data_IF_448514946790
#
_entry.id   IF_448514946790
#
_cell.length_a   1.000
_cell.length_b   1.000
_cell.length_c   1.000
_cell.angle_alpha   90.00
_cell.angle_beta   90.00
_cell.angle_gamma   90.00
#
_symmetry.space_group_name_H-M   'P 1'
#
loop_
_entity.id
_entity.type
_entity.pdbx_description
1 polymer ?
#
# COMPACT_ATOMS: atom_id res chain seq x y z
N UNK A 1 5.86 -12.44 37.80
CA UNK A 1 5.80 -11.48 36.54
C UNK A 1 6.30 -12.13 34.84
N UNK A 2 5.13 -12.81 34.32
CA UNK A 2 5.96 -13.09 32.58
C UNK A 2 6.62 -11.97 31.99
N UNK A 3 7.51 -12.83 31.37
CA UNK A 3 8.72 -11.89 29.98
C UNK A 3 7.43 -11.09 29.88
N UNK A 4 7.75 -9.78 29.48
CA UNK A 4 7.39 -8.66 28.30
C UNK A 4 7.37 -9.76 26.94
N UNK A 5 6.68 -9.61 25.76
CA UNK A 5 6.91 -10.27 24.22
C UNK A 5 7.80 -9.24 24.02
N UNK A 6 8.70 -9.73 22.77
CA UNK A 6 9.41 -8.50 22.24
C UNK A 6 8.90 -8.35 21.08
N UNK A 7 8.20 -6.76 21.20
CA UNK A 7 7.89 -6.22 19.47
C UNK A 7 8.90 -5.74 18.70
N UNK A 8 9.27 -6.60 17.94
CA UNK A 8 10.27 -5.60 16.85
C UNK A 8 9.61 -4.60 15.94
N UNK A 9 9.36 -3.44 15.64
CA UNK A 9 9.17 -2.48 14.41
C UNK A 9 9.94 -1.95 13.47
N UNK A 10 9.49 -2.41 12.49
CA UNK A 10 10.57 -2.02 11.23
C UNK A 10 10.01 -0.83 10.27
N UNK A 11 10.19 -0.48 10.26
CA UNK A 11 9.63 1.01 8.91
C UNK A 11 10.90 2.08 8.46
N UNK A 12 10.44 3.01 7.98
CA UNK A 12 11.17 3.75 6.95
C UNK A 12 11.23 2.94 5.74
N UNK A 13 12.88 2.88 5.23
CA UNK A 13 12.75 1.65 3.68
C UNK A 13 13.39 2.42 2.63
N UNK A 14 13.30 1.99 1.35
CA UNK A 14 13.82 2.67 0.30
C UNK A 14 12.11 2.74 -0.64
N UNK A 15 11.95 3.49 -0.26
CA UNK A 15 9.88 3.39 -1.15
C UNK A 15 10.06 5.04 -1.43
N UNK A 16 9.08 5.68 -2.03
CA UNK A 16 8.59 6.90 -1.93
C UNK A 16 7.69 7.41 -0.66
N UNK A 17 7.21 6.20 -0.03
CA UNK A 17 6.76 6.33 1.45
C UNK A 17 7.26 6.34 2.65
N UNK A 18 8.53 6.62 2.20
CA UNK A 18 9.04 6.34 3.62
C UNK A 18 8.94 7.85 5.27
N UNK A 19 8.56 8.66 4.72
CA UNK A 19 8.45 9.38 5.90
C UNK A 19 6.39 8.85 6.53
N UNK A 20 5.55 8.74 5.44
CA UNK A 20 4.50 7.61 5.84
C UNK A 20 4.76 6.70 6.88
N UNK A 21 5.62 5.69 6.51
CA UNK A 21 6.44 4.91 7.14
C UNK A 21 6.68 5.09 7.84
N UNK A 22 7.71 6.07 8.67
CA UNK A 22 8.33 6.64 9.67
C UNK A 22 6.97 6.76 10.52
N UNK A 23 6.07 7.80 10.13
CA UNK A 23 4.68 8.22 11.00
C UNK A 23 4.00 7.24 11.91
N UNK A 24 3.82 6.06 11.06
CA UNK A 24 3.08 4.95 10.75
C UNK A 24 3.31 4.38 12.13
N UNK A 25 4.68 4.02 12.30
CA UNK A 25 5.47 3.51 13.02
C UNK A 25 5.62 4.09 14.57
N UNK A 26 5.20 5.26 14.17
CA UNK A 26 5.42 6.35 15.68
C UNK A 26 4.24 6.19 16.22
N UNK A 27 2.99 6.05 15.54
CA UNK A 27 1.58 5.44 16.03
C UNK A 27 2.01 4.69 16.53
N UNK A 28 1.97 3.51 15.95
CA UNK A 28 2.02 1.80 16.78
C UNK A 28 2.90 1.90 17.80
N UNK A 29 4.15 2.43 18.37
CA UNK A 29 5.15 2.33 19.63
C UNK A 29 4.51 3.06 20.19
N UNK A 30 3.64 4.22 20.04
CA UNK A 30 3.12 5.07 20.84
C UNK A 30 1.64 4.78 21.60
N UNK A 31 1.15 3.59 20.87
CA UNK A 31 -0.20 3.01 21.23
C UNK A 31 0.35 0.94 21.81
N UNK A 32 1.45 0.82 21.20
CA UNK A 32 1.64 -0.38 22.08
C UNK A 32 1.86 -0.55 23.52
N UNK A 33 1.22 -1.49 23.98
CA UNK A 33 0.43 -2.14 25.41
C UNK A 33 2.34 -2.38 26.12
N UNK A 34 2.56 -1.51 26.46
CA UNK A 34 3.97 -1.38 27.16
C UNK A 34 3.56 -2.93 28.27
N UNK A 35 2.83 -2.92 29.13
CA UNK A 35 2.68 -3.90 30.09
C UNK A 35 3.12 -5.12 29.24
N UNK A 36 2.82 -5.57 28.09
CA UNK A 36 2.16 -6.93 27.77
C UNK A 36 3.97 -6.84 26.87
N UNK A 37 4.54 -6.04 25.94
CA UNK A 37 5.19 -5.45 24.82
C UNK A 37 6.62 -4.78 25.31
N UNK A 38 7.82 -5.15 25.42
CA UNK A 38 8.79 -4.79 25.02
C UNK A 38 9.16 -4.68 23.49
N UNK A 39 8.78 -3.41 23.02
CA UNK A 39 8.65 -2.23 21.43
C UNK A 39 10.28 -1.90 21.32
N UNK A 40 10.62 -2.78 19.89
CA UNK A 40 12.28 -2.55 19.62
C UNK A 40 11.97 -2.15 18.56
N UNK A 41 12.46 -0.56 18.22
CA UNK A 41 12.62 -0.02 16.87
C UNK A 41 13.83 -0.09 15.85
N UNK A 42 13.49 -0.82 14.43
CA UNK A 42 14.03 -0.87 13.84
C UNK A 42 14.07 0.00 12.62
N UNK A 43 14.74 1.11 12.31
CA UNK A 43 14.67 2.05 11.06
C UNK A 43 15.36 1.53 9.80
N UNK A 44 15.19 1.76 8.45
CA UNK A 44 15.53 2.00 7.44
C UNK A 44 15.47 3.30 6.87
N UNK A 45 17.02 3.63 6.66
CA UNK A 45 16.77 4.81 5.84
C UNK A 45 16.39 5.28 4.75
N UNK A 46 16.28 6.18 3.82
CA UNK A 46 15.42 6.08 2.58
C UNK A 46 16.73 5.38 1.42
N UNK A 47 17.90 5.50 1.19
CA UNK A 47 18.48 4.86 0.70
C UNK A 47 18.87 3.06 1.01
N UNK A 48 18.60 2.59 2.38
CA UNK A 48 18.55 1.49 3.04
C UNK A 48 19.48 0.58 3.78
N UNK A 49 20.04 2.12 4.38
CA UNK A 49 20.93 1.70 5.80
C UNK A 49 19.87 1.06 6.23
N UNK A 50 20.06 0.00 7.28
CA UNK A 50 19.39 -0.36 8.44
C UNK A 50 19.92 -0.28 9.77
N UNK A 51 19.73 0.49 10.73
CA UNK A 51 19.88 1.49 11.92
C UNK A 51 19.59 0.19 12.96
N UNK A 52 20.94 0.08 13.98
CA UNK A 52 20.30 -0.66 15.41
C UNK A 52 19.32 0.17 16.09
N UNK A 53 18.91 -0.20 17.23
CA UNK A 53 17.86 -0.46 18.13
C UNK A 53 18.28 1.26 18.54
N UNK A 54 19.72 1.66 18.89
CA UNK A 54 19.89 2.85 20.07
C UNK A 54 20.43 3.97 18.78
N UNK A 55 20.64 3.79 17.25
CA UNK A 55 19.96 4.97 16.59
C UNK A 55 18.58 5.37 16.06
N UNK A 56 18.16 3.67 16.00
CA UNK A 56 16.73 4.28 15.77
C UNK A 56 16.28 4.62 16.52
N UNK A 57 16.03 4.68 17.88
CA UNK A 57 15.62 5.44 18.73
C UNK A 57 16.35 7.19 19.09
N UNK A 58 17.92 7.29 18.73
CA UNK A 58 18.45 8.61 18.91
C UNK A 58 18.03 9.06 17.55
N UNK A 59 17.31 8.35 16.36
CA UNK A 59 17.27 9.45 15.26
C UNK A 59 15.46 9.74 15.36
N UNK A 60 14.96 9.17 15.80
CA UNK A 60 13.30 9.81 16.03
C UNK A 60 13.18 10.46 17.46
N UNK A 61 14.07 10.57 17.72
CA UNK A 61 14.44 11.68 19.09
C UNK A 61 14.66 12.77 18.67
N UNK A 62 15.56 13.11 17.81
CA UNK A 62 15.74 14.62 16.81
C UNK A 62 14.43 14.47 15.71
N UNK A 63 14.25 13.77 15.00
CA UNK A 63 12.75 13.87 14.56
C UNK A 63 11.60 14.57 15.21
N UNK A 64 11.59 14.44 16.88
CA UNK A 64 10.80 14.74 17.48
C UNK A 64 11.12 16.22 18.09
N UNK A 65 12.14 16.24 18.11
CA UNK A 65 12.45 17.79 18.45
C UNK A 65 12.96 18.52 16.58
N UNK A 66 12.40 18.10 15.97
CA UNK A 66 12.41 19.08 14.65
C UNK A 66 13.51 19.50 14.33
N UNK A 67 14.66 18.90 14.43
CA UNK A 67 16.26 18.95 14.24
C UNK A 67 16.40 17.98 13.21
N UNK A 68 15.95 17.11 12.92
CA UNK A 68 15.51 16.44 11.38
C UNK A 68 14.01 16.00 10.91
N UNK A 69 14.35 15.95 9.41
CA UNK A 69 12.75 15.60 9.02
C UNK A 69 12.60 14.38 8.90
N UNK A 70 13.71 13.18 8.98
CA UNK A 70 13.30 11.88 9.11
C UNK A 70 14.41 11.03 9.65
N UNK A 71 14.16 9.84 9.65
CA UNK A 71 15.24 8.31 9.63
C UNK A 71 17.00 8.70 9.36
N UNK A 72 16.80 9.76 8.25
CA UNK A 72 18.22 9.81 7.32
C UNK A 72 18.00 8.91 5.80
N UNK A 73 18.97 9.23 5.32
CA UNK A 73 19.56 9.24 3.55
C UNK A 73 20.44 7.60 3.70
N UNK A 74 21.49 7.72 4.62
CA UNK A 74 22.85 6.73 4.30
C UNK A 74 22.27 6.08 3.56
N UNK A 75 23.59 5.60 2.91
CA UNK A 75 23.71 4.34 1.95
C UNK A 75 24.15 2.93 2.59
N UNK A 76 22.83 2.29 2.58
CA UNK A 76 23.37 0.97 3.45
C UNK A 76 23.53 -0.19 2.38
N UNK A 77 23.78 -1.76 3.05
CA UNK A 77 24.17 -2.33 2.46
C UNK A 77 22.82 -3.42 2.40
N UNK A 78 22.59 -4.36 1.95
CA UNK A 78 21.21 -5.11 2.21
C UNK A 78 20.91 -5.69 3.94
N UNK A 79 20.07 -6.39 4.21
CA UNK A 79 19.65 -6.80 5.57
C UNK A 79 20.53 -7.36 6.32
N UNK A 80 21.87 -8.24 5.39
CA UNK A 80 22.62 -9.29 5.93
C UNK A 80 24.02 -8.58 5.95
N UNK A 81 24.27 -7.13 6.09
CA UNK A 81 25.55 -5.96 6.18
C UNK A 81 25.29 -5.90 7.46
N UNK A 82 24.28 -5.75 8.67
CA UNK A 82 24.13 -5.23 9.90
C UNK A 82 23.58 -6.34 10.53
N UNK A 83 24.85 -6.33 11.18
CA UNK A 83 24.78 -8.27 12.40
C UNK A 83 23.84 -8.02 13.71
N UNK A 84 23.98 -6.68 13.97
CA UNK A 84 23.17 -6.33 14.88
C UNK A 84 21.97 -6.37 14.98
N UNK A 85 21.43 -5.84 13.59
CA UNK A 85 19.88 -5.92 13.53
C UNK A 85 19.51 -7.01 13.22
N UNK A 86 20.12 -8.23 12.84
CA UNK A 86 20.22 -9.45 12.70
C UNK A 86 19.94 -9.86 14.10
N UNK A 87 20.62 -9.66 15.08
CA UNK A 87 20.81 -10.59 16.27
C UNK A 87 19.56 -9.52 16.94
N UNK A 88 19.33 -8.54 16.77
CA UNK A 88 18.01 -7.87 17.12
C UNK A 88 16.57 -8.56 16.57
N UNK A 89 16.30 -8.66 15.55
CA UNK A 89 15.53 -9.57 14.74
C UNK A 89 15.34 -10.82 15.63
N UNK A 90 16.31 -11.48 15.60
CA UNK A 90 16.21 -12.90 16.43
C UNK A 90 16.13 -12.99 17.77
N UNK A 91 16.01 -12.27 18.23
CA UNK A 91 15.50 -12.02 19.31
C UNK A 91 13.74 -11.59 19.97
N UNK A 92 13.75 -11.32 19.06
CA UNK A 92 12.14 -10.70 18.59
C UNK A 92 11.03 -11.98 18.22
N UNK A 93 9.94 -11.86 19.33
CA UNK A 93 8.84 -12.88 19.75
C UNK A 93 7.93 -12.59 18.51
N UNK A 94 7.64 -11.18 18.11
CA UNK A 94 7.00 -11.40 16.67
C UNK A 94 7.53 -9.63 16.04
N UNK A 95 7.23 -9.43 15.00
CA UNK A 95 7.59 -8.21 13.99
C UNK A 95 6.15 -7.44 13.54
N UNK A 96 6.65 -6.32 13.83
CA UNK A 96 5.42 -5.42 12.57
C UNK A 96 6.26 -4.72 11.74
N UNK A 97 6.26 -5.15 10.44
CA UNK A 97 6.78 -4.68 9.47
C UNK A 97 5.44 -3.59 9.08
N UNK A 98 6.04 -1.95 9.06
CA UNK A 98 5.46 -1.01 8.85
C UNK A 98 6.38 -0.25 7.69
N UNK A 99 6.69 -0.86 6.76
CA UNK A 99 7.10 -0.42 5.45
C UNK A 99 5.97 -0.63 4.50
N UNK A 100 5.96 1.01 3.92
CA UNK A 100 4.99 0.99 2.96
C UNK A 100 6.09 0.99 1.38
N UNK A 101 5.18 0.23 0.52
CA UNK A 101 5.51 0.21 -0.72
C UNK A 101 5.90 -0.62 -0.87
N UNK A 102 7.58 -0.43 -1.79
CA UNK A 102 8.43 -1.31 -2.35
C UNK A 102 9.04 -1.81 -0.88
N UNK A 103 9.53 -2.70 -1.10
CA UNK A 103 10.07 -4.13 0.10
C UNK A 103 9.65 -4.50 0.85
N UNK A 104 8.24 -3.51 1.50
CA UNK A 104 7.46 -3.85 2.75
C UNK A 104 6.12 -4.48 2.27
N UNK A 105 5.45 -3.89 1.24
CA UNK A 105 4.07 -4.74 0.78
C UNK A 105 4.10 -5.41 -0.44
N UNK A 106 5.47 -5.63 -1.23
CA UNK A 106 5.49 -6.94 -2.22
C UNK A 106 6.21 -7.94 -2.05
N UNK A 107 5.85 -8.30 -0.57
CA UNK A 107 6.55 -9.81 -0.41
C UNK A 107 7.72 -9.69 0.38
N UNK A 108 8.66 -9.07 -0.18
CA UNK A 108 9.74 -8.99 0.02
C UNK A 108 10.92 -9.02 1.63
N UNK A 109 9.92 -7.79 2.43
CA UNK A 109 10.08 -7.96 3.91
C UNK A 109 9.67 -9.15 4.47
N UNK A 110 8.28 -9.86 3.92
CA UNK A 110 7.62 -11.05 4.44
C UNK A 110 8.60 -12.23 4.24
N UNK A 111 9.14 -12.37 2.93
CA UNK A 111 10.16 -13.63 2.45
C UNK A 111 11.30 -13.29 3.28
N UNK A 112 11.97 -12.23 3.69
CA UNK A 112 13.20 -12.21 4.69
C UNK A 112 12.35 -12.41 6.36
N UNK A 113 11.36 -12.08 6.69
CA UNK A 113 11.05 -12.88 7.87
C UNK A 113 10.21 -14.56 8.26
N UNK A 114 9.98 -14.97 6.84
CA UNK A 114 10.02 -16.19 6.70
C UNK A 114 11.07 -17.10 6.52
N UNK A 115 11.86 -16.66 6.04
CA UNK A 115 13.20 -17.63 5.69
C UNK A 115 13.85 -17.60 7.53
N UNK A 116 13.49 -16.34 7.99
CA UNK A 116 14.01 -16.53 9.53
C UNK A 116 13.35 -16.76 10.44
N UNK A 117 11.82 -17.53 10.57
CA UNK A 117 11.23 -18.35 11.09
C UNK A 117 10.73 -17.48 12.54
N UNK A 118 10.27 -15.82 12.04
CA UNK A 118 10.16 -14.85 12.68
C UNK A 118 8.39 -14.46 12.45
N UNK A 119 6.77 -14.49 13.46
CA UNK A 119 6.10 -14.23 13.36
C UNK A 119 5.94 -13.12 13.73
N UNK A 120 5.15 -12.60 12.29
CA UNK A 120 5.00 -11.39 11.73
C UNK A 120 3.60 -10.63 11.50
N UNK A 121 3.23 -9.35 11.80
CA UNK A 121 2.07 -9.02 11.45
C UNK A 121 1.86 -8.40 10.48
N UNK A 122 0.42 -9.18 9.51
CA UNK A 122 0.11 -8.54 8.10
C UNK A 122 0.17 -9.81 7.39
N UNK A 123 -0.08 -9.41 6.23
CA UNK A 123 -0.19 -10.26 5.15
C UNK A 123 1.31 -11.08 4.71
N UNK A 124 0.94 -12.20 4.01
CA UNK A 124 1.96 -13.42 3.61
C UNK A 124 2.62 -12.85 2.71
N UNK A 125 3.54 -13.47 2.15
CA UNK A 125 4.11 -13.05 0.67
C UNK A 125 3.71 -13.45 -0.02
N UNK A 126 2.54 -14.36 -0.72
CA UNK A 126 2.20 -14.66 -2.02
C UNK A 126 1.08 -12.97 -1.75
N UNK A 127 -0.11 -12.90 -0.99
CA UNK A 127 -0.10 -11.90 -0.17
C UNK A 127 -0.20 -10.77 -1.12
N UNK A 128 0.76 -10.44 -0.05
CA UNK A 128 1.88 -9.10 -0.05
C UNK A 128 2.01 -8.82 -2.07
N UNK A 129 2.87 -9.94 -2.48
CA UNK A 129 3.37 -9.90 -3.69
C UNK A 129 2.08 -9.82 -4.74
N UNK A 130 1.19 -10.12 -4.72
CA UNK A 130 0.00 -10.20 -5.53
C UNK A 130 -1.15 -9.03 -5.40
N UNK A 131 -1.13 -8.69 -4.16
CA UNK A 131 -1.58 -7.65 -3.44
C UNK A 131 -0.97 -6.10 -4.48
N UNK A 132 0.54 -5.64 -4.39
CA UNK A 132 1.00 -4.38 -4.65
C UNK A 132 0.87 -4.95 -6.63
N UNK A 133 0.72 -5.81 -6.54
CA UNK A 133 0.73 -5.83 -8.53
C UNK A 133 -0.30 -5.95 -9.06
N UNK A 134 -1.18 -4.63 -9.42
CA UNK A 134 -2.40 -4.73 -9.77
C UNK A 134 -3.06 -5.41 -10.79
N UNK A 135 -2.11 -5.70 -11.84
CA UNK A 135 -2.57 -6.47 -12.73
C UNK A 135 -2.53 -7.84 -12.05
N UNK A 136 -2.03 -8.51 -10.82
CA UNK A 136 -2.01 -9.99 -10.37
C UNK A 136 -3.54 -9.68 -9.83
N UNK A 137 -3.68 -8.61 -8.78
CA UNK A 137 -4.44 -8.20 -8.13
C UNK A 137 -5.64 -7.93 -8.62
N UNK A 138 -5.83 -7.74 -9.57
CA UNK A 138 -7.20 -7.88 -10.39
C UNK A 138 -7.48 -9.22 -11.58
N UNK A 139 -6.37 -10.17 -12.04
CA UNK A 139 -6.98 -11.17 -11.82
C UNK A 139 -7.55 -11.89 -11.12
N UNK A 140 -6.83 -12.04 -10.17
CA UNK A 140 -7.81 -13.18 -8.47
C UNK A 140 -8.91 -12.14 -8.82
N UNK A 141 -9.39 -11.13 -8.42
CA UNK A 141 -10.44 -10.48 -8.54
C UNK A 141 -11.56 -10.80 -9.20
N UNK A 142 -11.06 -11.01 -10.80
CA UNK A 142 -11.66 -11.41 -11.70
C UNK A 142 -12.37 -12.69 -11.09
N UNK A 143 -11.15 -13.52 -11.14
CA UNK A 143 -11.69 -15.37 -11.09
C UNK A 143 -12.34 -15.10 -9.79
N UNK A 144 -12.54 -14.37 -8.70
CA UNK A 144 -13.52 -14.13 -7.60
C UNK A 144 -14.97 -13.12 -8.26
N UNK A 145 -15.03 -12.86 -8.83
CA UNK A 145 -16.62 -11.92 -9.58
C UNK A 145 -16.72 -10.79 -8.64
N UNK A 146 -15.54 -10.20 -8.01
CA UNK A 146 -14.94 -9.06 -7.10
C UNK A 146 -15.33 -7.79 -8.82
N UNK A 147 -16.40 -7.10 -8.45
CA UNK A 147 -16.25 -6.33 -9.63
C UNK A 147 -15.38 -5.10 -9.44
N UNK A 148 -14.69 -5.08 -10.86
CA UNK A 148 -13.58 -3.99 -10.65
C UNK A 148 -13.48 -2.91 -12.06
N UNK A 149 -12.82 -2.05 -12.53
CA UNK A 149 -12.59 -1.17 -13.70
C UNK A 149 -12.13 -2.04 -14.86
N UNK A 150 -12.39 -1.87 -15.90
CA UNK A 150 -12.08 -2.37 -17.43
C UNK A 150 -10.33 -1.68 -17.25
N UNK A 151 -9.57 -3.11 -17.73
CA UNK A 151 -8.18 -2.50 -17.56
C UNK A 151 -7.52 -3.26 -18.88
N UNK A 152 -6.50 -2.34 -19.68
CA UNK A 152 -5.38 -3.42 -20.41
C UNK A 152 -4.40 -3.06 -19.74
N UNK A 153 -3.21 -4.13 -19.87
CA UNK A 153 -1.46 -4.01 -19.64
C UNK A 153 -0.90 -4.04 -20.56
N UNK A 154 0.50 -3.25 -20.48
CA UNK A 154 0.87 -3.28 -21.50
C UNK A 154 2.41 -3.22 -20.96
N UNK A 155 3.49 -4.17 -21.74
CA UNK A 155 4.87 -4.81 -20.85
C UNK A 155 6.19 -4.30 -21.95
N UNK A 156 7.10 -4.04 -20.91
CA UNK A 156 8.69 -3.71 -21.69
C UNK A 156 8.53 -2.89 -22.95
N UNK A 157 8.69 -4.14 -24.34
CA UNK A 157 8.59 -3.21 -25.70
C UNK A 157 7.49 -2.18 -25.61
N UNK A 158 6.44 -2.84 -25.30
CA UNK A 158 4.85 -2.19 -25.34
C UNK A 158 5.11 -1.39 -24.73
N UNK A 159 5.73 -0.68 -23.46
CA UNK A 159 5.62 0.40 -22.82
C UNK A 159 6.46 1.50 -23.51
N UNK A 160 7.67 0.90 -23.63
CA UNK A 160 8.82 1.92 -24.47
C UNK A 160 8.45 2.48 -25.66
N UNK A 161 7.73 1.91 -26.39
CA UNK A 161 7.43 2.46 -27.69
C UNK A 161 5.95 1.91 -28.28
N UNK A 162 4.97 1.99 -27.69
CA UNK A 162 3.66 1.72 -28.06
C UNK A 162 3.04 2.07 -29.21
N UNK A 163 2.39 1.03 -30.31
CA UNK A 163 2.28 1.80 -31.29
C UNK A 163 0.98 2.24 -31.67
N UNK A 164 1.02 3.18 -32.76
CA UNK A 164 -0.50 3.72 -33.22
C UNK A 164 -1.87 2.35 -33.01
N UNK A 165 -1.44 1.47 -33.23
CA UNK A 165 -2.62 0.69 -33.18
C UNK A 165 -3.16 -0.08 -31.96
N UNK A 166 -1.91 -0.19 -30.96
CA UNK A 166 -2.04 -0.36 -29.68
C UNK A 166 -3.05 0.89 -28.85
N UNK A 167 -2.36 1.86 -28.85
CA UNK A 167 -2.63 3.06 -28.73
C UNK A 167 -4.99 2.74 -28.88
N UNK A 168 -5.10 2.67 -30.41
CA UNK A 168 -6.03 3.17 -30.35
C UNK A 168 -7.18 1.55 -29.69
N UNK A 169 -6.34 0.39 -29.72
CA UNK A 169 -6.90 -0.87 -29.48
C UNK A 169 -7.14 -0.09 -27.56
N UNK A 170 -6.60 0.19 -27.29
CA UNK A 170 -7.00 0.69 -25.67
C UNK A 170 -7.78 1.70 -25.72
N UNK A 171 -7.70 2.59 -26.85
CA UNK A 171 -8.98 3.80 -26.63
C UNK A 171 -10.54 3.09 -27.01
N UNK A 172 -10.43 2.29 -28.05
CA UNK A 172 -11.85 1.27 -28.04
C UNK A 172 -12.31 0.12 -26.99
N UNK A 173 -11.26 -0.41 -26.07
CA UNK A 173 -11.42 -1.32 -25.33
C UNK A 173 -11.71 -0.44 -23.71
N UNK A 174 -11.45 0.18 -23.62
CA UNK A 174 -11.71 0.97 -22.10
C UNK A 174 -12.00 2.80 -22.22
N UNK A 175 -11.92 3.33 -23.74
CA UNK A 175 -12.63 4.64 -23.71
C UNK A 175 -11.43 6.05 -22.81
N UNK A 176 -12.08 7.03 -22.94
CA UNK A 176 -12.11 8.06 -22.33
C UNK A 176 -12.61 8.88 -21.09
N UNK A 177 -12.50 9.33 -20.22
CA UNK A 177 -10.95 9.55 -19.57
C UNK A 177 -10.53 8.38 -19.33
N UNK A 178 -9.02 7.59 -19.16
CA UNK A 178 -8.77 6.44 -18.55
C UNK A 178 -7.59 7.33 -17.63
N UNK A 179 -6.84 6.05 -16.51
CA UNK A 179 -6.32 6.33 -15.63
C UNK A 179 -4.81 5.48 -16.21
N UNK A 180 -3.46 5.87 -16.16
CA UNK A 180 -2.36 4.89 -16.76
C UNK A 180 -1.21 5.22 -15.24
N UNK A 181 -1.70 3.98 -15.25
CA UNK A 181 -0.27 3.80 -13.79
C UNK A 181 0.36 2.64 -13.99
N UNK A 182 1.66 2.60 -13.18
CA UNK A 182 2.29 1.66 -12.69
C UNK A 182 1.85 0.91 -12.12
N UNK A 183 2.40 -0.54 -12.67
CA UNK A 183 1.21 -1.69 -12.36
C UNK A 183 2.49 -2.17 -10.49
N UNK A 184 3.26 -1.58 -10.16
CA UNK A 184 3.68 -2.11 -8.82
C UNK A 184 3.89 -0.37 -8.91
N UNK A 185 3.60 -0.28 -7.43
CA UNK A 185 4.16 1.12 -6.68
C UNK A 185 2.74 1.65 -6.28
N UNK A 186 2.87 2.77 -4.64
CA UNK A 186 1.88 2.85 -4.17
C UNK A 186 1.86 4.60 -4.00
N UNK A 187 1.04 5.11 -3.43
CA UNK A 187 0.45 6.56 -3.02
C UNK A 187 0.77 7.34 -4.49
N UNK A 188 0.27 7.05 -5.51
CA UNK A 188 -0.06 7.91 -6.35
C UNK A 188 0.58 8.41 -7.50
N UNK A 189 2.23 7.59 -7.15
CA UNK A 189 3.70 7.99 -7.97
C UNK A 189 3.43 7.26 -9.42
N UNK A 190 3.50 8.07 -10.68
CA UNK A 190 3.15 8.06 -11.89
C UNK A 190 1.64 7.79 -12.34
N UNK A 191 0.63 7.96 -11.73
CA UNK A 191 -0.34 8.22 -12.14
C UNK A 191 -0.53 9.07 -12.64
N UNK A 192 -1.35 8.66 -13.96
CA UNK A 192 -1.93 9.53 -14.77
C UNK A 192 -2.95 9.64 -15.64
N UNK A 193 -4.08 10.50 -15.00
CA UNK A 193 -5.10 10.82 -16.41
C UNK A 193 -5.19 11.03 -17.68
N UNK A 194 -5.52 10.04 -18.68
CA UNK A 194 -5.55 10.44 -20.38
C UNK A 194 -7.09 10.84 -20.17
N UNK A 195 -7.10 12.00 -20.87
CA UNK A 195 -8.47 12.56 -21.21
C UNK A 195 -8.87 12.37 -22.55
N UNK A 196 -7.91 12.10 -23.83
CA UNK A 196 -8.27 11.82 -25.06
C UNK A 196 -7.04 10.73 -25.51
N UNK A 197 -7.22 10.24 -26.74
CA UNK A 197 -6.42 9.74 -27.69
C UNK A 197 -4.90 10.05 -27.93
N UNK A 198 -4.98 11.89 -27.90
CA UNK A 198 -3.81 12.13 -27.89
C UNK A 198 -2.75 12.13 -26.70
N UNK A 199 -3.05 11.84 -25.55
CA UNK A 199 -2.95 12.37 -24.00
C UNK A 199 -2.14 10.89 -23.57
N UNK A 200 -2.45 9.96 -24.41
CA UNK A 200 -2.56 8.34 -23.88
C UNK A 200 -0.95 8.45 -23.65
N UNK A 201 -0.33 8.24 -25.08
CA UNK A 201 1.21 7.62 -24.90
C UNK A 201 1.88 8.75 -24.13
N UNK A 202 1.96 9.86 -24.17
CA UNK A 202 2.87 10.74 -22.96
C UNK A 202 2.67 9.89 -21.43
N UNK A 203 0.74 9.96 -21.14
CA UNK A 203 0.79 8.92 -20.13
C UNK A 203 1.47 7.69 -19.65
N UNK A 204 1.54 6.64 -20.85
CA UNK A 204 1.79 5.38 -20.62
C UNK A 204 3.85 5.91 -20.70
N UNK A 205 4.23 6.95 -21.22
CA UNK A 205 5.77 7.05 -21.10
C UNK A 205 5.86 7.51 -19.86
N UNK A 206 5.19 8.05 -19.29
CA UNK A 206 5.31 8.48 -17.79
C UNK A 206 5.38 7.31 -16.67
N UNK A 207 3.98 6.54 -16.71
CA UNK A 207 4.17 4.91 -16.25
C UNK A 207 5.73 4.11 -16.13
N UNK A 208 5.73 4.15 -17.44
CA UNK A 208 6.95 3.72 -18.09
C UNK A 208 8.08 3.81 -17.24
N UNK A 209 8.37 5.22 -16.55
CA UNK A 209 9.94 5.76 -15.68
C UNK A 209 9.80 4.91 -14.47
N UNK A 210 8.29 4.05 -13.85
CA UNK A 210 8.34 3.79 -12.86
C UNK A 210 8.74 2.12 -12.76
N UNK A 211 8.05 1.65 -13.67
CA UNK A 211 7.45 0.19 -14.06
C UNK A 211 7.74 -0.10 -15.54
N UNK A 212 8.28 -1.33 -15.75
CA UNK A 212 8.16 -1.58 -16.91
C UNK A 212 7.10 -2.38 -17.25
N UNK A 213 6.14 -2.60 -16.71
CA UNK A 213 4.63 -3.03 -16.36
C UNK A 213 3.59 -2.06 -16.05
N UNK A 214 2.82 -1.24 -17.28
CA UNK A 214 1.75 -0.17 -17.14
C UNK A 214 0.46 -0.51 -17.37
N UNK A 215 -0.57 -0.41 -16.49
CA UNK A 215 -2.45 -0.61 -16.19
C UNK A 215 -2.68 0.59 -16.69
N UNK A 216 -4.03 0.18 -17.60
CA UNK A 216 -4.76 1.66 -18.15
C UNK A 216 -6.23 0.95 -17.95
N UNK A 217 -6.98 1.79 -17.13
CA UNK A 217 -7.83 1.15 -17.11
C UNK A 217 -8.95 2.39 -16.83
N UNK A 218 -10.17 2.21 -17.00
CA UNK A 218 -11.30 3.00 -16.92
C UNK A 218 -11.31 4.23 -16.04
N UNK A 219 -11.50 5.24 -16.16
CA UNK A 219 -12.40 6.42 -15.38
C UNK A 219 -13.32 5.87 -14.17
N UNK A 220 -13.33 5.86 -13.02
CA UNK A 220 -14.66 5.65 -12.52
C UNK A 220 -14.78 6.78 -11.80
N UNK A 221 -16.16 7.66 -12.14
CA UNK A 221 -16.63 8.43 -11.16
C UNK A 221 -17.99 8.23 -10.26
N UNK A 222 -17.20 7.94 -9.22
CA UNK A 222 -17.78 7.19 -7.81
C UNK A 222 -17.35 7.90 -6.72
N UNK A 223 -18.06 7.65 -5.39
CA UNK A 223 -18.03 7.87 -4.44
C UNK A 223 -16.36 7.50 -3.26
N UNK A 224 -15.51 7.46 -3.04
CA UNK A 224 -14.33 6.94 -2.39
C UNK A 224 -14.78 6.43 -1.18
N UNK A 225 -14.38 5.56 -0.84
CA UNK A 225 -14.92 4.63 0.55
C UNK A 225 -13.95 3.57 0.81
N UNK A 226 -13.66 3.63 1.75
CA UNK A 226 -12.23 2.44 2.43
C UNK A 226 -12.75 1.54 3.12
N UNK A 227 -12.59 0.49 3.17
CA UNK A 227 -13.19 -0.80 4.66
C UNK A 227 -11.46 -1.23 5.14
N UNK A 228 -11.33 -1.19 6.25
CA UNK A 228 -10.35 -1.92 7.03
C UNK A 228 -10.91 -3.44 6.69
N UNK A 229 -10.38 -4.16 7.04
CA UNK A 229 -10.34 -6.10 7.50
C UNK A 229 -9.19 -6.27 8.00
N UNK A 230 -9.72 -6.69 9.29
CA UNK A 230 -8.67 -7.50 10.47
C UNK A 230 -9.17 -8.55 11.36
N UNK A 231 -8.07 -9.56 10.70
CA UNK A 231 -8.33 -11.06 11.25
C UNK A 231 -7.39 -11.81 10.21
N UNK A 232 -7.76 -13.27 10.79
CA UNK A 232 -7.18 -14.42 9.54
C UNK A 232 -8.23 -15.45 9.27
N UNK A 233 -8.60 -16.49 10.22
CA UNK A 233 -9.78 -17.25 9.02
C UNK A 233 -11.34 -16.66 9.24
N UNK A 234 -11.51 -15.81 10.52
CA UNK A 234 -12.69 -15.38 10.61
C UNK A 234 -12.31 -13.61 10.80
N UNK A 235 -12.09 -12.95 8.92
CA UNK A 235 -11.87 -11.34 9.27
C UNK A 235 -12.89 -10.72 9.56
N UNK A 236 -12.99 -9.51 9.92
CA UNK A 236 -13.65 -8.86 10.48
C UNK A 236 -13.96 -7.29 9.74
N UNK A 237 -14.80 -6.75 8.54
CA UNK A 237 -14.80 -5.45 8.74
C UNK A 237 -15.26 -4.21 9.36
N UNK A 238 -14.41 -2.99 9.03
CA UNK A 238 -14.67 -1.94 9.73
C UNK A 238 -15.84 -1.76 9.43
N UNK A 239 -16.42 -0.12 10.20
CA UNK A 239 -17.40 0.79 9.26
C UNK A 239 -16.70 1.40 8.34
N UNK A 240 -16.93 2.32 7.17
CA UNK A 240 -16.52 1.99 5.96
C UNK A 240 -16.42 3.88 6.31
N UNK A 241 -15.22 3.78 5.92
CA UNK A 241 -14.25 5.60 5.50
C UNK A 241 -14.91 6.17 4.52
N UNK A 242 -15.10 6.88 4.30
CA UNK A 242 -15.00 8.14 3.14
C UNK A 242 -14.33 9.38 2.67
N UNK A 243 -13.21 9.09 1.60
CA UNK A 243 -12.78 10.24 0.99
C UNK A 243 -13.52 11.15 0.30
N UNK A 244 -13.73 12.54 0.93
CA UNK A 244 -14.27 13.53 -0.14
C UNK A 244 -12.99 14.60 -0.24
N UNK A 245 -12.61 14.43 -1.41
CA UNK A 245 -11.29 15.28 -2.33
C UNK A 245 -12.24 16.73 -2.30
N UNK A 246 -11.73 17.25 -1.71
CA UNK A 246 -12.34 19.20 -2.08
C UNK A 246 -11.43 19.59 -3.65
N UNK A 247 -10.30 18.84 -4.76
CA UNK A 247 -10.26 19.00 -5.52
C UNK A 247 -10.63 17.45 -6.57
N UNK A 248 -10.69 17.81 -7.93
CA UNK A 248 -11.33 16.67 -8.94
C UNK A 248 -10.10 15.00 -8.84
N UNK A 249 -9.14 14.98 -8.01
CA UNK A 249 -8.45 14.08 -7.94
C UNK A 249 -7.34 14.40 -6.44
N UNK A 250 -7.20 13.17 -5.59
CA UNK A 250 -6.77 12.55 -4.84
C UNK A 250 -5.35 11.89 -5.11
N UNK A 251 -4.54 13.19 -5.64
CA UNK A 251 -3.22 12.62 -5.59
C UNK A 251 -2.15 12.75 -4.32
N UNK A 252 -0.59 12.84 -4.26
CA UNK A 252 0.05 12.79 -3.37
C UNK A 252 -0.09 13.27 -2.49
N UNK A 253 0.10 14.76 -3.24
CA UNK A 253 -0.07 16.40 -2.63
C UNK A 253 -0.82 16.04 -1.67
N UNK A 254 -1.98 16.04 -2.16
CA UNK A 254 -3.88 16.03 -1.57
C UNK A 254 -3.49 15.13 -0.51
N UNK A 255 -2.93 13.74 -0.76
CA UNK A 255 -2.58 12.48 0.38
C UNK A 255 -1.73 13.07 1.61
N UNK A 256 -1.20 14.09 1.37
CA UNK A 256 0.72 13.89 2.49
C UNK A 256 0.57 15.29 2.49
N UNK A 257 0.25 16.56 1.67
CA UNK A 257 1.20 17.62 1.66
C UNK A 257 -0.11 18.86 2.25
N UNK A 258 -1.12 18.11 2.04
CA UNK A 258 -2.50 19.46 1.66
C UNK A 258 -3.73 18.87 2.65
N UNK A 259 -3.95 19.18 4.09
CA UNK A 259 -5.00 18.59 4.61
C UNK A 259 -6.33 18.73 4.50
N UNK A 260 -6.36 18.98 3.37
CA UNK A 260 -8.03 19.20 1.63
C UNK A 260 -8.37 18.14 1.67
N UNK A 261 -8.68 16.91 1.97
CA UNK A 261 -9.59 15.85 1.93
C UNK A 261 -10.24 15.59 3.46
N UNK A 262 -12.01 15.64 3.33
CA UNK A 262 -12.34 15.13 4.60
C UNK A 262 -12.46 13.67 4.45
N UNK A 263 -11.68 13.38 5.81
CA UNK A 263 -12.07 11.91 6.25
C UNK A 263 -13.26 11.49 7.08
N UNK A 264 -14.48 10.96 6.45
CA UNK A 264 -15.35 11.05 7.29
C UNK A 264 -15.87 9.00 7.67
N UNK A 265 -15.82 8.77 8.97
CA UNK A 265 -16.42 7.57 9.67
C UNK A 265 -17.43 7.85 10.27
N UNK A 266 -18.42 7.03 10.32
CA UNK A 266 -18.74 6.42 9.27
C UNK A 266 -18.85 7.04 7.73
N UNK A 267 -19.31 6.65 6.57
CA UNK A 267 -18.81 7.01 5.75
C UNK A 267 -20.82 7.34 5.19
N UNK A 268 -20.97 7.99 4.61
CA UNK A 268 -22.40 8.60 4.02
C UNK A 268 -23.05 7.93 3.02
N UNK A 269 -23.26 6.97 3.69
CA UNK A 269 -24.06 5.82 2.62
C UNK A 269 -25.09 4.90 3.64
N UNK A 270 -26.25 4.17 2.81
CA UNK A 270 -27.51 3.81 3.19
C UNK A 270 -26.40 1.97 3.95
N UNK A 271 -27.27 2.05 4.52
CA UNK A 271 -26.46 0.44 5.82
C UNK A 271 -26.79 -0.88 4.55
N UNK A 272 -27.60 -0.97 3.59
CA UNK A 272 -27.27 -1.96 2.65
C UNK A 272 -26.03 -1.58 1.78
N UNK A 273 -25.80 -0.71 1.69
CA UNK A 273 -24.79 -0.48 0.21
C UNK A 273 -23.43 -0.34 1.43
N UNK A 274 -23.44 -0.21 2.80
CA UNK A 274 -22.35 -0.70 3.77
C UNK A 274 -21.94 -1.88 3.55
N UNK A 275 -23.02 -2.97 3.96
CA UNK A 275 -22.94 -4.36 4.25
C UNK A 275 -22.49 -5.32 3.39
N UNK A 276 -23.03 -4.57 1.90
CA UNK A 276 -22.35 -5.06 0.49
C UNK A 276 -20.92 -4.59 0.17
N UNK A 277 -20.13 -3.29 0.56
CA UNK A 277 -18.65 -3.12 0.35
C UNK A 277 -18.28 -3.83 0.95
N UNK A 278 -18.51 -4.29 2.72
CA UNK A 278 -18.23 -4.58 4.09
C UNK A 278 -18.05 -6.63 3.71
N UNK A 279 -19.27 -6.69 3.09
CA UNK A 279 -18.90 -8.09 2.24
C UNK A 279 -17.69 -8.15 1.06
N UNK A 280 -17.99 -7.58 0.49
CA UNK A 280 -16.55 -7.39 -1.23
C UNK A 280 -15.31 -7.40 0.12
N UNK A 281 -14.98 -5.94 0.42
CA UNK A 281 -13.63 -6.01 1.28
C UNK A 281 -13.00 -7.36 2.23
N UNK A 282 -14.04 -8.41 2.62
CA UNK A 282 -13.84 -9.62 3.21
C UNK A 282 -13.43 -10.59 1.85
N UNK A 283 -14.28 -10.65 1.37
CA UNK A 283 -14.53 -11.56 -0.27
C UNK A 283 -12.33 -11.01 -0.90
N UNK A 284 -12.50 -10.15 -0.95
CA UNK A 284 -11.23 -9.34 -1.39
C UNK A 284 -9.84 -9.79 -0.99
N UNK A 285 -10.33 -9.99 0.40
CA UNK A 285 -9.47 -9.87 1.62
C UNK A 285 -8.75 -11.57 1.26
N UNK A 286 -10.26 -12.53 1.73
CA UNK A 286 -9.94 -13.83 1.57
C UNK A 286 -9.38 -14.34 0.51
N UNK A 287 -9.92 -13.40 -0.99
CA UNK A 287 -9.18 -14.11 -2.27
C UNK A 287 -7.75 -13.70 -2.70
N UNK A 288 -7.20 -13.09 -1.69
CA UNK A 288 -5.39 -12.83 -1.52
C UNK A 288 -4.82 -13.83 -0.58
N UNK A 289 -5.25 -14.62 0.03
CA UNK A 289 -4.78 -15.29 1.32
C UNK A 289 -4.43 -14.00 2.42
N UNK A 290 -4.83 -12.92 2.18
CA UNK A 290 -4.51 -12.06 3.30
C UNK A 290 -4.48 -12.17 4.77
N UNK A 291 -3.60 -12.09 6.00
CA UNK A 291 -3.82 -12.25 6.75
C UNK A 291 -3.48 -11.13 7.82
N UNK A 292 -4.41 -10.94 9.07
CA UNK A 292 -3.64 -9.77 10.00
C UNK A 292 -4.41 -8.53 9.23
N UNK A 293 -4.02 -8.09 8.76
CA UNK A 293 -4.76 -6.78 8.13
C UNK A 293 -4.85 -6.31 6.75
N UNK A 294 -5.31 -5.55 6.13
CA UNK A 294 -5.86 -4.86 5.06
C UNK A 294 -6.84 -3.87 5.15
N UNK A 295 -6.19 -2.57 4.40
CA UNK A 295 -7.30 -1.72 3.79
C UNK A 295 -7.85 -2.31 2.05
N UNK A 296 -9.56 -1.91 2.17
CA UNK A 296 -9.76 -2.38 0.81
C UNK A 296 -10.40 -1.14 0.27
N UNK A 297 -10.25 -0.82 -0.80
CA UNK A 297 -10.39 0.61 -1.37
C UNK A 297 -11.56 0.55 -2.43
N UNK A 298 -12.55 0.75 -2.42
CA UNK A 298 -13.67 0.93 -3.44
C UNK A 298 -14.14 2.53 -4.04
N UNK A 299 -14.49 2.30 -5.59
CA UNK A 299 -15.85 3.14 -5.92
C UNK A 299 -16.91 2.76 -5.27
N UNK A 300 -17.59 4.03 -5.11
CA UNK A 300 -18.80 3.77 -5.44
C UNK A 300 -19.42 4.26 -6.06
N UNK A 301 -20.45 3.34 -7.33
CA UNK A 301 -21.46 4.53 -8.08
C UNK A 301 -22.05 4.58 -8.28
N UNK A 302 -22.72 6.02 -9.06
CA UNK A 302 -24.19 6.44 -8.83
C UNK A 302 -25.47 5.71 -8.38
N UNK A 303 -25.38 4.83 -9.35
CA UNK A 303 -26.41 3.07 -9.10
C UNK A 303 -26.08 2.33 -7.52
N UNK A 304 -25.39 2.43 -6.51
CA UNK A 304 -25.02 2.13 -5.22
C UNK A 304 -24.30 0.92 -5.84
N UNK A 305 -23.41 0.61 -6.36
CA UNK A 305 -22.60 -0.55 -7.56
C UNK A 305 -21.06 -0.95 -6.47
N UNK A 306 -20.40 -1.24 -5.87
CA UNK A 306 -19.17 -1.12 -5.24
C UNK A 306 -18.26 -1.80 -6.38
N UNK A 307 -17.33 -0.81 -6.85
CA UNK A 307 -16.02 -1.28 -7.38
C UNK A 307 -14.73 -1.27 -7.05
N UNK A 308 -14.14 -2.50 -6.81
CA UNK A 308 -12.95 -2.06 -6.08
C UNK A 308 -11.61 -1.65 -6.65
N UNK A 309 -10.99 -1.03 -6.34
CA UNK A 309 -10.00 -0.24 -6.70
C UNK A 309 -8.91 -1.38 -6.63
N UNK A 310 -8.40 -1.08 -5.08
CA UNK A 310 -7.28 -1.64 -4.75
C UNK A 310 -7.08 -2.62 -3.05
N UNK A 311 -6.54 -3.44 -2.88
CA UNK A 311 -6.04 -3.70 -1.29
C UNK A 311 -4.98 -3.02 -1.28
N UNK A 312 -4.60 -2.22 0.12
CA UNK A 312 -3.22 -2.24 0.95
C UNK A 312 -3.08 -3.27 1.64
N UNK A 313 -2.42 -4.03 1.57
CA UNK A 313 -1.43 -5.08 2.85
C UNK A 313 -0.47 -4.57 4.20
N UNK A 314 -0.70 -3.24 4.50
CA UNK A 314 -0.17 -2.77 5.78
C UNK A 314 -1.00 -1.09 5.84
#
# INVERSE_FOLDING_TARGET
MTAKQRLAVIFGGRSAEHEVSVTSARGVMREADTDRFEVIPLGITKRGAWLSEDETRERLAQVEAGERRDIGDDFGGGAFAYLEVLATLRSADVVFPIVHGTFGEDGTMQGLLEMADLPYVGPGVAASAVGMDKELMRAVFAAHQIPQAAYVVLRDDEVAAPTEAQLDAIGAAIGYPCFVKPANGGSSVGVTKARSREDIGDAIAEAGRFDRKVLVEAALEGQEVECAVLGHHDPKPSPLGEIAPSTEFYDYAAKYLDDTAALIVPARVDEKVAALVQDYAVRAFKALDCQGLARVDFFLMPDGRPMVNEINTM
#
